data_IF_724072758385
#
_entry.id   IF_724072758385
#
_cell.length_a   1.000
_cell.length_b   1.000
_cell.length_c   1.000
_cell.angle_alpha   90.00
_cell.angle_beta   90.00
_cell.angle_gamma   90.00
#
_symmetry.space_group_name_H-M   'P 1'
#
loop_
_entity.id
_entity.type
_entity.pdbx_description
1 polymer ?
#
# COMPACT_ATOMS: atom_id res chain seq x y z
N UNK A 1 -47.47 -1.54 -17.70
CA UNK A 1 -46.90 -0.80 -16.48
C UNK A 1 -45.41 -2.18 -16.56
N UNK A 2 -44.45 -1.14 -17.39
CA UNK A 2 -42.80 -2.51 -17.27
C UNK A 2 -42.32 -2.13 -16.00
N UNK A 3 -41.83 -2.92 -15.02
CA UNK A 3 -41.40 -2.71 -14.13
C UNK A 3 -39.40 -2.31 -14.25
N UNK A 4 -39.91 -1.39 -13.46
CA UNK A 4 -38.44 -0.64 -13.12
C UNK A 4 -37.13 -1.96 -13.38
N UNK A 5 -36.40 -1.76 -14.87
CA UNK A 5 -35.32 -2.82 -14.99
C UNK A 5 -34.53 -2.65 -12.96
N UNK A 6 -34.31 -3.62 -12.34
CA UNK A 6 -33.49 -3.86 -11.37
C UNK A 6 -32.38 -2.69 -11.96
N UNK A 7 -31.77 -1.28 -10.89
CA UNK A 7 -30.85 -1.28 -11.04
C UNK A 7 -29.17 -2.20 -10.93
N UNK A 8 -28.59 -2.31 -11.70
CA UNK A 8 -27.43 -3.49 -12.13
C UNK A 8 -26.59 -3.60 -10.46
N UNK A 9 -27.10 -4.75 -9.51
CA UNK A 9 -26.23 -4.88 -8.89
C UNK A 9 -24.77 -5.30 -8.99
N UNK A 10 -23.64 -4.13 -8.64
CA UNK A 10 -22.39 -4.71 -9.17
C UNK A 10 -21.96 -3.27 -10.05
N UNK A 11 -20.79 -3.30 -9.32
CA UNK A 11 -19.51 -2.26 -10.53
C UNK A 11 -19.51 -2.91 -11.92
N UNK A 12 -19.42 -2.41 -12.65
CA UNK A 12 -18.94 -2.72 -14.07
C UNK A 12 -18.12 -2.85 -13.85
N UNK A 13 -17.17 -3.88 -15.04
CA UNK A 13 -15.68 -3.77 -15.00
C UNK A 13 -14.85 -2.96 -15.21
N UNK A 14 -15.44 -1.56 -15.47
CA UNK A 14 -14.25 -0.62 -16.04
C UNK A 14 -14.14 0.46 -14.93
N UNK A 15 -15.77 0.39 -13.99
CA UNK A 15 -15.52 0.84 -12.42
C UNK A 15 -14.86 -0.10 -11.51
N UNK A 16 -14.97 -0.89 -11.59
CA UNK A 16 -13.56 -1.95 -10.92
C UNK A 16 -12.14 -1.85 -11.29
N UNK A 17 -11.91 -1.81 -12.33
CA UNK A 17 -10.86 -1.92 -12.93
C UNK A 17 -10.16 -0.31 -12.24
N UNK A 18 -10.64 0.76 -12.02
CA UNK A 18 -10.91 2.11 -11.64
C UNK A 18 -10.53 1.70 -10.53
N UNK A 19 -10.90 1.50 -9.71
CA UNK A 19 -11.14 0.98 -8.23
C UNK A 19 -10.14 0.81 -8.05
N UNK A 20 -9.34 -0.80 -8.62
CA UNK A 20 -8.55 -1.10 -8.26
C UNK A 20 -6.88 -0.54 -8.63
N UNK A 21 -7.18 0.08 -9.46
CA UNK A 21 -6.08 0.84 -9.72
C UNK A 21 -5.56 1.53 -8.82
N UNK A 22 -6.34 2.51 -8.17
CA UNK A 22 -6.10 3.20 -7.42
C UNK A 22 -5.55 2.82 -6.13
N UNK A 23 -6.57 1.31 -5.72
CA UNK A 23 -5.70 0.79 -4.71
C UNK A 23 -4.64 0.08 -4.74
N UNK A 24 -4.10 -0.27 -5.84
CA UNK A 24 -2.81 -0.01 -6.52
C UNK A 24 -1.67 0.60 -6.18
N UNK A 25 -2.00 1.76 -6.48
CA UNK A 25 -1.01 3.22 -6.60
C UNK A 25 -0.56 3.39 -4.97
N UNK A 26 -1.77 2.96 -4.29
CA UNK A 26 -1.88 3.11 -2.61
C UNK A 26 -0.53 2.21 -1.94
N UNK A 27 -1.24 0.76 -2.02
CA UNK A 27 -0.50 -0.19 -2.09
C UNK A 27 1.35 -0.32 -2.57
N UNK A 28 1.32 0.35 -3.54
CA UNK A 28 2.35 -0.01 -4.26
C UNK A 28 3.41 1.39 -3.46
N UNK A 29 3.05 2.44 -3.35
CA UNK A 29 3.67 3.56 -2.47
C UNK A 29 4.14 2.86 -0.55
N UNK A 30 3.29 2.50 -0.03
CA UNK A 30 2.80 2.10 0.70
C UNK A 30 4.56 0.98 1.41
N UNK A 31 3.83 0.27 0.23
CA UNK A 31 5.45 -0.86 0.07
C UNK A 31 6.22 -0.16 -0.06
N UNK A 32 6.75 0.45 -0.83
CA UNK A 32 7.50 1.49 -1.40
C UNK A 32 8.83 2.12 -0.40
N UNK A 33 8.19 2.60 -0.04
CA UNK A 33 8.31 4.07 1.27
C UNK A 33 8.21 3.01 2.39
N UNK A 34 7.47 2.36 2.55
CA UNK A 34 7.51 1.51 4.12
C UNK A 34 9.39 0.82 3.97
N UNK A 35 9.50 0.15 3.16
CA UNK A 35 10.70 -0.44 3.03
C UNK A 35 11.80 0.09 3.13
N UNK A 36 11.78 1.99 2.38
CA UNK A 36 12.88 2.88 2.93
C UNK A 36 12.88 3.08 4.16
N UNK A 37 11.52 3.26 4.88
CA UNK A 37 11.61 3.72 6.43
C UNK A 37 11.71 2.76 7.29
N UNK A 38 11.65 1.62 6.66
CA UNK A 38 11.76 0.19 8.01
C UNK A 38 13.46 -0.03 8.61
N UNK A 39 14.05 0.66 7.74
CA UNK A 39 15.53 0.99 8.39
C UNK A 39 15.66 2.04 9.10
N UNK A 40 14.55 2.75 9.03
CA UNK A 40 14.68 4.01 10.12
C UNK A 40 14.07 4.62 11.06
N UNK A 41 12.99 3.70 11.01
CA UNK A 41 12.37 3.43 12.86
C UNK A 41 13.56 2.89 13.46
N UNK A 42 13.37 4.37 14.98
CA UNK A 42 14.18 3.63 16.20
C UNK A 42 13.70 2.44 16.53
N UNK A 43 12.37 2.13 16.66
CA UNK A 43 11.34 1.13 17.91
C UNK A 43 11.59 -0.18 16.84
N UNK A 44 12.14 -1.08 18.12
CA UNK A 44 11.67 -2.52 17.86
C UNK A 44 10.13 -3.09 17.14
N UNK A 45 9.77 -3.00 18.02
CA UNK A 45 8.52 -3.34 18.10
C UNK A 45 7.51 -2.58 16.92
N UNK A 46 7.86 -1.61 16.92
CA UNK A 46 7.34 -0.77 15.48
C UNK A 46 7.79 -1.12 14.27
N UNK A 47 8.98 -2.00 13.61
CA UNK A 47 9.63 -2.85 12.81
C UNK A 47 9.13 -3.47 12.64
N UNK A 48 8.92 -4.73 13.89
CA UNK A 48 8.63 -5.97 13.09
C UNK A 48 6.99 -5.85 13.01
N UNK A 49 6.11 -5.08 13.54
CA UNK A 49 4.81 -4.83 13.18
C UNK A 49 4.99 -4.38 11.43
N UNK A 50 5.55 -3.50 11.07
CA UNK A 50 5.84 -2.80 9.83
C UNK A 50 6.37 -3.70 8.60
N UNK A 51 7.03 -4.65 9.09
CA UNK A 51 7.98 -5.87 8.73
C UNK A 51 6.89 -6.93 8.03
N UNK A 52 6.47 -7.28 9.32
CA UNK A 52 4.63 -7.98 8.63
C UNK A 52 3.84 -7.18 7.97
N UNK A 53 3.27 -6.09 8.27
CA UNK A 53 2.25 -5.21 7.37
C UNK A 53 2.71 -5.23 5.75
N UNK A 54 4.29 -4.70 5.43
CA UNK A 54 4.96 -4.89 4.46
C UNK A 54 5.05 -5.98 3.79
N UNK A 55 5.32 -7.29 4.34
CA UNK A 55 4.96 -8.38 3.56
C UNK A 55 3.02 -8.65 3.17
N UNK A 56 2.39 -8.44 3.95
CA UNK A 56 0.99 -8.59 3.69
C UNK A 56 0.83 -7.54 2.24
N UNK A 57 0.71 -6.46 2.55
CA UNK A 57 1.10 -5.26 1.29
C UNK A 57 1.48 -5.83 -0.16
N UNK A 58 2.85 -6.25 0.19
CA UNK A 58 3.20 -6.61 -1.02
C UNK A 58 2.71 -7.95 -1.82
N UNK A 59 2.38 -8.92 -0.93
CA UNK A 59 1.48 -10.16 -1.50
C UNK A 59 0.21 -9.31 -2.12
N UNK A 60 -0.21 -8.36 -1.77
CA UNK A 60 -1.54 -7.80 -1.88
C UNK A 60 -1.73 -7.16 -3.20
N UNK A 61 -0.03 -6.33 -3.44
CA UNK A 61 0.01 -5.51 -5.01
C UNK A 61 -0.13 -6.33 -5.70
N UNK A 62 0.59 -7.56 -5.51
CA UNK A 62 0.70 -8.61 -6.51
C UNK A 62 -0.58 -9.23 -7.42
N UNK A 63 -1.40 -9.39 -6.26
CA UNK A 63 -2.85 -10.00 -6.08
C UNK A 63 -3.39 -9.01 -7.29
N UNK A 64 -3.87 -7.76 -6.79
CA UNK A 64 -4.31 -6.75 -6.59
C UNK A 64 -3.82 -6.12 -8.80
N UNK A 65 -2.39 -6.92 -8.75
CA UNK A 65 -2.02 -6.68 -10.25
C UNK A 65 -2.48 -7.89 -11.29
N UNK A 66 -2.85 -9.03 -10.57
CA UNK A 66 -3.46 -9.96 -11.19
C UNK A 66 -5.09 -9.62 -11.81
N UNK A 67 -5.87 -9.43 -10.53
CA UNK A 67 -7.42 -8.90 -10.62
C UNK A 67 -7.43 -7.73 -11.77
N UNK A 68 -6.48 -6.83 -11.34
CA UNK A 68 -6.76 -5.94 -12.71
C UNK A 68 -6.38 -6.25 -14.03
N UNK A 69 -5.14 -7.55 -14.23
CA UNK A 69 -5.27 -7.70 -15.56
C UNK A 69 -6.70 -9.27 -16.07
N UNK A 70 -6.98 -9.42 -15.03
CA UNK A 70 -8.31 -10.37 -15.36
C UNK A 70 -9.89 -9.18 -15.96
N UNK A 71 -9.52 -8.14 -15.48
CA UNK A 71 -10.22 -7.46 -15.79
C UNK A 71 -10.30 -6.63 -16.76
N UNK A 72 -9.25 -6.70 -17.55
CA UNK A 72 -8.76 -5.98 -18.21
C UNK A 72 -8.72 -6.50 -19.72
N UNK A 73 -9.71 -5.84 -20.51
CA UNK A 73 -10.03 -5.79 -22.15
C UNK A 73 -9.73 -4.39 -22.69
N UNK A 74 -8.76 -3.21 -22.46
CA UNK A 74 -7.85 -3.39 -22.31
C UNK A 74 -6.30 -2.87 -21.75
N UNK A 75 -5.09 -3.53 -22.34
CA UNK A 75 -3.80 -3.06 -21.45
C UNK A 75 -3.35 -2.28 -20.75
N UNK A 76 -3.98 -0.95 -20.81
CA UNK A 76 -3.54 0.71 -20.84
C UNK A 76 -3.15 1.01 -19.23
N UNK A 77 -2.99 -0.13 -18.19
CA UNK A 77 -3.59 0.15 -16.93
C UNK A 77 -2.65 -0.79 -15.99
N UNK A 78 -2.82 -0.22 -14.80
CA UNK A 78 -3.07 1.02 -13.76
C UNK A 78 -3.44 2.16 -14.09
N UNK A 79 -2.53 2.97 -15.50
CA UNK A 79 -2.37 4.29 -15.61
C UNK A 79 -1.61 4.97 -14.37
N UNK A 80 -1.61 6.24 -14.65
CA UNK A 80 -1.48 6.97 -13.57
C UNK A 80 -2.67 7.51 -12.61
N UNK A 81 -2.53 7.71 -11.40
CA UNK A 81 -3.51 8.30 -10.54
C UNK A 81 -3.97 9.83 -11.53
N UNK A 82 -5.23 10.38 -10.79
CA UNK A 82 -5.48 11.64 -10.92
C UNK A 82 -4.76 12.52 -10.00
N UNK A 83 -4.99 13.85 -10.12
CA UNK A 83 -4.18 14.59 -9.15
C UNK A 83 -4.51 14.66 -7.85
N UNK A 84 -5.50 14.37 -7.63
CA UNK A 84 -6.26 14.41 -5.99
C UNK A 84 -5.10 13.05 -5.32
N UNK A 85 -5.64 12.12 -5.89
CA UNK A 85 -4.32 10.99 -5.64
C UNK A 85 -2.93 11.05 -5.71
N UNK A 86 -2.58 11.87 -6.38
CA UNK A 86 -1.24 11.67 -6.26
C UNK A 86 -0.36 12.80 -5.35
N UNK A 87 -1.41 13.80 -5.18
CA UNK A 87 -0.71 14.69 -4.33
C UNK A 87 -0.98 14.16 -2.49
N UNK A 88 -2.02 13.47 -2.51
CA UNK A 88 -1.87 12.57 -1.02
C UNK A 88 -0.90 11.68 -1.24
N UNK A 89 -0.66 11.12 -2.09
CA UNK A 89 0.89 9.99 -1.91
C UNK A 89 2.41 10.64 -2.22
N UNK A 90 2.16 11.82 -2.97
CA UNK A 90 3.08 13.00 -2.76
C UNK A 90 3.39 13.49 -1.08
N UNK A 91 2.58 13.35 -0.46
CA UNK A 91 2.43 14.13 0.96
C UNK A 91 3.30 12.48 1.85
N UNK A 92 2.69 11.27 1.29
CA UNK A 92 4.03 10.48 1.90
C UNK A 92 4.84 10.41 1.50
N UNK A 93 5.78 10.63 0.55
CA UNK A 93 6.77 10.44 -0.33
C UNK A 93 7.78 11.89 0.55
N UNK A 94 6.80 12.92 0.98
CA UNK A 94 7.63 14.09 1.65
C UNK A 94 7.93 13.87 2.94
N UNK A 95 7.76 12.93 3.66
CA UNK A 95 7.87 12.54 4.89
C UNK A 95 9.34 12.66 5.51
N UNK A 96 9.51 13.55 6.64
CA UNK A 96 11.04 13.83 6.81
C UNK A 96 11.31 12.67 8.29
N UNK A 97 10.53 11.66 8.36
CA UNK A 97 11.13 11.27 9.50
C UNK A 97 9.82 9.48 9.66
N UNK A 98 10.77 8.79 10.18
CA UNK A 98 10.04 7.52 9.81
C UNK A 98 9.01 7.84 10.93
N UNK A 99 8.62 8.14 11.82
CA UNK A 99 7.75 8.79 12.59
C UNK A 99 6.59 9.50 11.96
N UNK A 100 7.04 10.46 10.98
CA UNK A 100 5.83 10.76 9.96
C UNK A 100 5.72 10.47 9.39
N UNK A 101 6.51 9.77 8.45
CA UNK A 101 6.25 8.52 7.66
C UNK A 101 4.88 7.68 8.47
N UNK A 102 4.72 6.89 9.43
CA UNK A 102 3.70 6.27 10.16
C UNK A 102 2.51 7.05 10.36
N UNK A 103 2.69 8.53 10.94
CA UNK A 103 1.62 9.43 11.34
C UNK A 103 0.57 9.63 9.74
N UNK A 104 1.48 9.41 8.58
CA UNK A 104 0.49 9.82 7.12
C UNK A 104 0.33 8.38 6.40
N UNK A 105 1.38 7.04 6.98
CA UNK A 105 0.65 6.09 5.90
C UNK A 105 -0.55 5.18 7.26
N UNK A 106 -0.69 5.07 8.27
CA UNK A 106 -1.80 4.91 9.21
C UNK A 106 -2.71 5.57 9.90
N UNK A 107 -2.13 7.12 9.86
CA UNK A 107 -3.41 8.34 10.01
C UNK A 107 -4.02 8.63 8.86
N UNK A 108 -3.59 8.41 8.13
CA UNK A 108 -4.06 8.92 6.72
C UNK A 108 -5.02 8.03 5.77
N UNK A 109 -3.65 7.45 4.89
CA UNK A 109 -3.69 6.33 3.64
C UNK A 109 -4.24 5.42 3.93
N UNK A 110 -3.99 4.42 4.73
CA UNK A 110 -4.53 2.78 5.36
C UNK A 110 -6.28 3.43 5.52
N UNK A 111 -5.98 4.25 6.68
CA UNK A 111 -7.72 4.78 6.86
C UNK A 111 -8.20 5.00 5.40
N UNK A 112 -7.72 6.12 4.76
CA UNK A 112 -9.05 6.35 3.49
C UNK A 112 -9.03 4.93 2.24
N UNK A 113 -7.88 4.14 2.40
CA UNK A 113 -7.90 2.58 1.34
C UNK A 113 -9.00 2.26 2.25
N UNK A 114 -8.88 1.85 3.81
CA UNK A 114 -10.10 0.98 4.65
C UNK A 114 -11.45 1.24 4.34
N UNK A 115 -11.62 2.83 4.07
CA UNK A 115 -12.55 3.33 3.48
C UNK A 115 -13.45 3.18 2.44
N UNK A 116 -12.44 3.35 0.97
CA UNK A 116 -12.84 3.07 0.01
C UNK A 116 -13.16 1.07 -0.61
N UNK A 117 -12.46 0.60 0.67
CA UNK A 117 -12.78 -1.01 0.00
C UNK A 117 -13.81 -0.89 0.72
N UNK A 118 -14.45 -0.23 2.21
CA UNK A 118 -15.96 -0.66 2.26
C UNK A 118 -16.74 -0.22 1.20
N UNK A 119 -16.57 0.88 0.58
CA UNK A 119 -17.50 1.80 0.01
C UNK A 119 -17.70 0.50 -1.60
N UNK A 120 -16.42 -0.41 -2.03
CA UNK A 120 -16.44 -1.18 -2.90
C UNK A 120 -17.28 -2.71 -2.33
N UNK A 121 -16.99 -3.02 -1.49
CA UNK A 121 -17.56 -3.93 -0.80
C UNK A 121 -19.12 -3.81 -0.42
N UNK A 122 -19.53 -2.80 -0.17
CA UNK A 122 -21.10 -2.32 -0.17
C UNK A 122 -21.42 -2.52 -1.75
N UNK A 123 -21.33 -1.69 -2.67
CA UNK A 123 -21.45 -1.62 -4.09
C UNK A 123 -21.20 -3.29 -4.89
N UNK A 124 -20.48 -3.75 -4.62
CA UNK A 124 -20.31 -5.49 -5.18
C UNK A 124 -21.56 -6.42 -5.11
N UNK A 125 -21.91 -6.88 -6.53
CA UNK A 125 -22.46 -8.21 -6.73
C UNK A 125 -21.59 -9.34 -6.13
N UNK A 126 -22.12 -9.87 -5.25
CA UNK A 126 -20.87 -10.88 -4.43
C UNK A 126 -21.14 -12.17 -5.63
N UNK A 127 -22.15 -12.59 -5.94
CA UNK A 127 -22.11 -13.70 -7.13
C UNK A 127 -21.34 -13.23 -8.39
N UNK A 128 -21.77 -11.98 -8.83
CA UNK A 128 -20.89 -11.70 -10.24
C UNK A 128 -19.56 -11.84 -9.93
N UNK A 129 -19.22 -11.05 -8.68
CA UNK A 129 -17.91 -10.31 -8.65
C UNK A 129 -17.41 -11.25 -7.51
N UNK A 130 -17.40 -12.74 -7.65
CA UNK A 130 -16.90 -13.16 -6.33
C UNK A 130 -15.33 -13.37 -6.29
N UNK A 131 -14.48 -13.08 -7.64
CA UNK A 131 -12.93 -12.73 -6.93
C UNK A 131 -12.78 -11.78 -6.53
N UNK A 132 -13.80 -10.86 -6.89
CA UNK A 132 -12.83 -8.95 -6.00
C UNK A 132 -13.46 -9.34 -5.17
N UNK A 133 -14.58 -10.00 -4.64
CA UNK A 133 -15.63 -10.34 -3.01
C UNK A 133 -14.08 -10.62 -2.03
N UNK A 134 -13.86 -11.84 -2.41
CA UNK A 134 -12.50 -12.48 -1.59
C UNK A 134 -11.60 -11.45 -1.55
N UNK A 135 -10.55 -10.89 -2.36
CA UNK A 135 -9.17 -10.30 -2.50
C UNK A 135 -9.90 -9.18 -1.65
N UNK A 136 -10.96 -8.10 -2.06
CA UNK A 136 -11.18 -7.01 -1.33
C UNK A 136 -11.73 -7.65 0.23
N UNK A 137 -12.31 -8.45 0.82
CA UNK A 137 -12.48 -9.09 1.99
C UNK A 137 -11.10 -9.47 2.73
N UNK A 138 -10.10 -10.16 2.27
CA UNK A 138 -8.85 -10.16 2.69
C UNK A 138 -7.75 -8.40 2.95
N UNK A 139 -8.28 -7.92 2.23
CA UNK A 139 -7.28 -7.00 1.78
C UNK A 139 -8.08 -5.87 3.02
N UNK A 140 -9.04 -5.49 3.17
CA UNK A 140 -10.15 -4.66 4.03
C UNK A 140 -9.69 -5.47 5.58
N UNK A 141 -9.58 -6.74 6.10
CA UNK A 141 -9.12 -6.99 7.13
C UNK A 141 -7.43 -7.05 7.27
N UNK A 142 -7.09 -6.83 6.60
CA UNK A 142 -5.62 -6.72 6.81
C UNK A 142 -5.16 -4.95 6.86
N UNK A 143 -5.51 -4.38 6.17
CA UNK A 143 -5.82 -2.68 6.38
C UNK A 143 -6.41 -2.61 7.65
N UNK A 144 -7.17 -3.30 8.60
CA UNK A 144 -7.93 -3.00 9.41
C UNK A 144 -7.08 -2.98 10.78
N UNK A 145 -6.68 -4.17 10.56
CA UNK A 145 -5.70 -5.32 11.63
C UNK A 145 -4.51 -4.12 11.51
N UNK A 146 -3.80 -3.63 10.74
CA UNK A 146 -2.29 -2.56 10.09
C UNK A 146 -2.75 -1.56 11.01
N UNK A 147 -3.88 -0.89 11.11
CA UNK A 147 -4.10 0.40 11.58
C UNK A 147 -4.35 -0.03 13.29
N UNK A 148 -5.32 -0.66 13.26
CA UNK A 148 -5.08 -1.04 14.90
C UNK A 148 -4.02 -1.58 15.38
N UNK A 149 -3.28 -2.28 14.83
CA UNK A 149 -1.51 -2.66 15.68
C UNK A 149 -0.40 -1.63 15.49
N UNK A 150 -0.87 -0.26 14.87
CA UNK A 150 0.61 0.66 14.46
C UNK A 150 -1.02 2.15 14.74
N UNK A 151 -1.31 2.21 15.68
CA UNK A 151 -2.20 3.47 15.84
C UNK A 151 -1.68 4.43 15.26
N UNK A 152 -2.29 5.66 14.53
CA UNK A 152 -1.63 7.01 14.50
C UNK A 152 -1.60 8.01 15.43
N UNK A 153 -0.90 8.96 15.62
CA UNK A 153 -0.92 9.78 16.69
C UNK A 153 -2.56 10.85 16.94
N UNK A 154 -2.54 11.15 15.56
CA UNK A 154 -3.79 11.99 15.33
C UNK A 154 -4.39 11.27 13.18
N UNK A 155 -4.98 11.21 13.07
CA UNK A 155 -6.22 10.62 12.39
C UNK A 155 -6.60 11.83 11.62
N UNK A 156 -6.43 12.10 10.67
CA UNK A 156 -7.28 12.95 9.37
C UNK A 156 -8.60 12.91 9.57
N UNK A 157 -9.37 13.49 9.44
CA UNK A 157 -11.01 12.96 8.91
C UNK A 157 -10.82 12.24 7.09
N UNK A 158 -11.33 11.20 7.76
CA UNK A 158 -11.54 10.69 6.20
C UNK A 158 -12.84 11.37 5.86
N UNK A 159 -12.21 12.90 5.07
CA UNK A 159 -13.03 14.14 4.42
C UNK A 159 -13.36 13.35 3.32
N UNK A 160 -14.47 12.58 2.97
CA UNK A 160 -15.66 12.74 2.02
C UNK A 160 -15.79 12.45 0.94
N UNK A 161 -14.20 11.71 0.02
CA UNK A 161 -14.02 11.55 -1.58
C UNK A 161 -13.48 9.88 -1.49
N UNK A 162 -14.41 8.97 -2.66
CA UNK A 162 -14.02 7.77 -2.08
C UNK A 162 -12.70 7.76 -3.57
N UNK A 163 -11.37 7.33 -2.70
CA UNK A 163 -10.34 7.26 -3.46
C UNK A 163 -10.75 6.36 -4.41
N UNK A 164 -11.24 5.47 -4.42
CA UNK A 164 -11.10 4.27 -5.22
C UNK A 164 -12.16 4.36 -6.52
N UNK A 165 -12.96 5.42 -6.34
CA UNK A 165 -13.56 6.51 -7.62
C UNK A 165 -12.53 7.19 -8.59
N UNK A 166 -11.87 8.01 -7.79
CA UNK A 166 -11.05 8.81 -8.81
C UNK A 166 -10.15 8.33 -10.45
N UNK A 167 -10.73 9.35 -10.82
CA UNK A 167 -10.39 9.03 -11.99
C UNK A 167 -8.51 8.64 -12.30
N UNK A 168 -8.44 7.67 -13.52
CA UNK A 168 -7.57 6.92 -13.76
C UNK A 168 -6.83 7.49 -15.28
N UNK A 169 -5.56 7.66 -14.94
CA UNK A 169 -4.85 8.41 -16.35
C UNK A 169 -4.17 7.60 -17.54
N UNK A 170 -5.18 6.65 -18.27
CA UNK A 170 -4.50 5.36 -19.33
C UNK A 170 -3.62 6.27 -19.71
N UNK A 171 -2.48 5.10 -20.43
CA UNK A 171 -1.04 5.26 -20.62
C UNK A 171 -0.20 6.26 -20.61
N UNK A 172 -0.20 7.09 -19.21
CA UNK A 172 0.37 7.56 -18.36
C UNK A 172 0.81 6.87 -16.97
N UNK A 173 2.18 6.92 -16.38
CA UNK A 173 2.49 6.23 -15.54
C UNK A 173 3.12 6.97 -14.32
N UNK A 174 2.57 7.06 -13.37
CA UNK A 174 3.04 7.49 -12.17
C UNK A 174 4.59 6.41 -11.48
N UNK A 175 5.66 7.15 -12.04
CA UNK A 175 6.82 6.62 -11.00
C UNK A 175 6.93 6.85 -9.79
N UNK A 176 7.32 5.57 -9.03
CA UNK A 176 8.34 5.86 -7.78
C UNK A 176 9.41 6.64 -7.40
N UNK A 177 8.78 7.81 -6.33
CA UNK A 177 10.11 8.46 -6.38
C UNK A 177 11.27 7.62 -5.45
N UNK A 178 12.32 7.63 -5.62
CA UNK A 178 13.07 6.82 -5.42
C UNK A 178 13.75 7.48 -3.73
N UNK A 179 13.75 7.00 -2.55
CA UNK A 179 14.12 7.76 -0.93
C UNK A 179 16.15 8.06 -1.43
N UNK A 180 16.14 8.86 -0.80
CA UNK A 180 17.69 9.50 -0.83
C UNK A 180 18.37 8.02 -0.21
N UNK A 181 19.65 7.79 -1.03
CA UNK A 181 20.43 6.67 -0.44
C UNK A 181 20.14 6.48 1.28
N UNK A 182 20.39 5.37 1.92
CA UNK A 182 20.43 5.64 3.50
C UNK A 182 22.72 5.31 3.59
N UNK A 183 22.54 6.37 4.67
CA UNK A 183 24.15 6.64 4.55
C UNK A 183 24.02 5.68 6.12
N UNK A 184 23.38 6.07 7.03
CA UNK A 184 23.41 5.23 8.37
C UNK A 184 21.94 4.91 8.86
N UNK A 185 21.88 3.46 9.12
CA UNK A 185 20.59 2.74 9.52
C UNK A 185 20.19 3.60 11.27
N UNK A 186 19.11 3.27 11.08
CA UNK A 186 18.65 3.54 12.90
C UNK A 186 18.83 2.48 13.71
N UNK A 187 19.96 3.56 14.97
CA UNK A 187 20.40 2.31 15.88
C UNK A 187 19.94 2.07 16.70
N UNK A 188 19.48 0.33 17.16
CA UNK A 188 18.96 0.66 18.75
C UNK A 188 19.91 0.86 19.70
N UNK A 189 19.75 1.52 20.91
CA UNK A 189 20.82 1.92 22.09
C UNK A 189 21.00 0.35 22.57
N UNK A 190 20.83 -0.78 22.21
CA UNK A 190 21.25 -1.79 22.59
C UNK A 190 22.09 -2.96 22.14
N UNK A 191 22.59 -2.18 21.16
CA UNK A 191 23.65 -2.70 20.04
C UNK A 191 24.95 -1.95 19.53
N UNK A 192 25.44 -2.13 20.41
CA UNK A 192 27.25 -1.32 20.69
C UNK A 192 28.06 -1.77 19.51
N UNK A 193 28.37 -0.54 18.37
CA UNK A 193 28.76 -0.77 17.27
C UNK A 193 30.42 -0.51 17.68
N UNK A 194 31.53 -1.21 17.58
CA UNK A 194 32.95 -0.76 18.56
C UNK A 194 33.32 -0.12 17.64
N UNK A 195 34.49 0.64 17.17
CA UNK A 195 35.66 1.36 15.56
C UNK A 195 35.96 0.17 14.97
N UNK A 196 35.51 -1.02 15.26
CA UNK A 196 36.00 -1.83 14.16
C UNK A 196 34.59 -3.05 13.41
N UNK A 197 33.41 -2.42 13.60
CA UNK A 197 32.04 -2.59 13.16
C UNK A 197 31.47 -3.37 14.66
N UNK A 198 30.09 -3.83 13.70
CA UNK A 198 29.45 -4.72 14.52
C UNK A 198 30.06 -5.73 15.04
N UNK A 199 30.42 -6.25 16.17
CA UNK A 199 31.08 -7.45 16.46
C UNK A 199 30.34 -8.96 16.64
N UNK A 200 28.80 -8.84 16.44
CA UNK A 200 28.23 -9.75 16.05
C UNK A 200 27.72 -10.11 14.48
N UNK A 201 27.68 -8.88 13.70
CA UNK A 201 27.98 -8.93 12.19
C UNK A 201 29.49 -9.16 11.76
N UNK A 202 29.80 -10.53 12.16
CA UNK A 202 31.02 -10.68 11.36
C UNK A 202 31.38 -11.11 9.99
N UNK A 203 32.37 -10.13 9.28
CA UNK A 203 32.06 -10.19 7.94
C UNK A 203 32.40 -11.89 7.17
N UNK A 204 32.15 -12.89 7.62
CA UNK A 204 31.70 -14.10 7.37
C UNK A 204 30.62 -14.71 6.58
N UNK A 205 29.44 -13.54 7.13
CA UNK A 205 27.90 -13.91 6.83
C UNK A 205 27.90 -13.64 5.38
N UNK A 206 28.30 -12.60 4.78
CA UNK A 206 28.12 -12.28 3.27
C UNK A 206 29.31 -12.99 2.59
N UNK A 207 29.92 -13.88 2.56
CA UNK A 207 30.54 -14.56 1.41
C UNK A 207 29.67 -15.14 0.28
N UNK A 208 29.26 -14.30 -0.45
CA UNK A 208 28.62 -14.93 -2.20
C UNK A 208 29.74 -15.46 -2.23
N UNK A 209 30.12 -16.57 -1.85
CA UNK A 209 31.33 -17.38 -2.72
C UNK A 209 31.22 -17.91 -4.34
N UNK A 210 32.13 -17.86 -4.65
CA UNK A 210 32.20 -17.67 -6.62
C UNK A 210 31.49 -19.17 -6.89
N UNK A 211 31.14 -19.81 -5.81
CA UNK A 211 30.24 -21.14 -6.31
C UNK A 211 28.62 -20.71 -6.60
N UNK A 212 28.12 -19.78 -6.63
CA UNK A 212 26.71 -19.38 -7.47
C UNK A 212 27.24 -18.91 -8.84
N UNK A 213 27.83 -18.90 -9.65
CA UNK A 213 27.69 -19.00 -10.96
C UNK A 213 27.29 -20.07 -11.89
#
# INVERSE_FOLDING_TARGET
>A
MKRPDPDPLGYDVDESAVRFSNYFHVLRELVHLGCGWLALEPRLEVKYALGDHLHDDARTVTKVKRRLFELRTPSDYPGAPADELASLLDRATGATSASDYLGIAYGNLKPRLIAALRIHLAGLDPVVDEPSLRLLTQMLHRQERHVAELPAQSSEAVDGEDLGALPVRLREVRALRVMTPLVDPARDPYVEITSEGDPFLGQSLYVNGEENH
#
